data_IF_017412465859
#
_entry.id   IF_017412465859
#
_cell.length_a   1.000
_cell.length_b   1.000
_cell.length_c   1.000
_cell.angle_alpha   90.00
_cell.angle_beta   90.00
_cell.angle_gamma   90.00
#
_symmetry.space_group_name_H-M   'P 1'
#
loop_
_entity.id
_entity.type
_entity.pdbx_description
1 polymer ?
#
# COMPACT_ATOMS: atom_id res chain seq x y z
N UNK A 1 -17.54 12.88 -10.22
CA UNK A 1 -16.30 13.32 -9.05
C UNK A 1 -15.62 12.12 -9.17
N UNK A 2 -14.72 12.32 -8.71
CA UNK A 2 -13.21 11.49 -9.08
C UNK A 2 -13.02 10.84 -7.39
N UNK A 3 -13.29 9.74 -6.83
CA UNK A 3 -13.85 9.28 -5.75
C UNK A 3 -12.78 8.78 -4.93
N UNK A 4 -12.20 9.86 -3.53
CA UNK A 4 -11.17 9.41 -2.57
C UNK A 4 -10.97 7.60 -2.48
N UNK A 5 -12.29 6.85 -2.25
CA UNK A 5 -12.63 5.68 -2.38
C UNK A 5 -12.27 4.61 -2.95
N UNK A 6 -11.63 5.01 -4.71
CA UNK A 6 -11.31 4.32 -5.51
C UNK A 6 -9.78 4.05 -5.32
N UNK A 7 -9.37 5.23 -5.16
CA UNK A 7 -7.57 5.28 -4.31
C UNK A 7 -7.52 4.52 -3.16
N UNK A 8 -8.52 4.27 -1.96
CA UNK A 8 -8.17 3.52 -1.12
C UNK A 8 -8.78 2.00 -1.07
N UNK A 9 -9.55 1.92 -2.55
CA UNK A 9 -10.04 0.68 -2.69
C UNK A 9 -8.86 -0.17 -4.01
N UNK A 10 -8.31 0.75 -4.26
CA UNK A 10 -7.08 0.31 -5.34
C UNK A 10 -5.91 -0.45 -4.44
N UNK A 11 -5.67 0.67 -3.18
CA UNK A 11 -4.90 0.00 -1.90
C UNK A 11 -5.12 -0.93 -1.24
N UNK A 12 -6.61 -1.04 -1.24
CA UNK A 12 -7.02 -2.65 -0.19
C UNK A 12 -6.90 -3.86 -1.59
N UNK A 13 -6.99 -3.52 -2.49
CA UNK A 13 -6.55 -4.46 -3.33
C UNK A 13 -5.15 -4.91 -3.91
N UNK A 14 -4.51 -3.83 -3.65
CA UNK A 14 -3.35 -4.02 -3.35
C UNK A 14 -2.47 -4.90 -2.27
N UNK A 15 -3.06 -5.03 -1.35
CA UNK A 15 -2.17 -5.48 -0.03
C UNK A 15 -2.82 -7.11 -0.43
N UNK A 16 -1.38 -8.11 -0.27
CA UNK A 16 -1.53 -9.35 -0.64
C UNK A 16 -1.13 -9.49 0.94
N UNK A 17 -1.99 -11.19 0.68
CA UNK A 17 -2.00 -11.46 2.34
C UNK A 17 -1.13 -12.67 2.30
N UNK A 18 0.26 -12.88 3.00
CA UNK A 18 0.99 -13.64 3.37
C UNK A 18 0.35 -15.16 3.91
N UNK A 19 0.70 -16.25 3.70
CA UNK A 19 0.01 -17.56 4.31
C UNK A 19 0.58 -17.32 5.80
N UNK A 20 1.87 -16.87 6.50
CA UNK A 20 2.21 -16.26 7.54
C UNK A 20 1.13 -15.67 8.31
N UNK A 21 -0.09 -14.80 7.64
CA UNK A 21 -0.86 -13.69 8.35
C UNK A 21 0.03 -12.49 8.00
N UNK A 22 1.26 -12.27 7.23
CA UNK A 22 1.43 -10.66 7.02
C UNK A 22 0.15 -10.30 6.15
N UNK A 23 0.09 -9.10 6.35
CA UNK A 23 -0.40 -8.14 4.82
C UNK A 23 1.30 -7.52 4.51
N UNK A 24 1.18 -7.57 3.44
CA UNK A 24 1.90 -6.48 2.47
C UNK A 24 1.64 -5.85 1.29
N UNK A 25 2.26 -4.58 0.63
CA UNK A 25 1.48 -4.25 -0.04
C UNK A 25 2.96 -3.46 -1.04
N UNK A 26 2.97 -3.22 -2.01
CA UNK A 26 4.18 -2.89 -2.89
C UNK A 26 3.48 -1.58 -3.64
N UNK A 27 4.34 -0.65 -3.79
CA UNK A 27 3.99 0.77 -4.43
C UNK A 27 3.66 0.39 -6.11
N UNK A 28 4.87 -0.87 -6.33
CA UNK A 28 4.47 -1.28 -7.74
C UNK A 28 3.06 -1.93 -8.00
N UNK A 29 1.96 -2.86 -7.03
CA UNK A 29 0.67 -3.26 -7.27
C UNK A 29 -0.06 -2.43 -6.62
N UNK A 30 0.16 -1.50 -6.13
CA UNK A 30 -0.82 -0.23 -6.26
C UNK A 30 -0.52 0.46 -6.83
N UNK A 31 -0.02 1.30 -7.81
CA UNK A 31 0.43 1.78 -8.96
C UNK A 31 -0.27 1.04 -10.04
N UNK A 32 -0.44 -0.04 -10.15
CA UNK A 32 -1.30 -1.12 -11.08
C UNK A 32 -2.62 -1.25 -10.83
N UNK A 33 -3.02 -1.27 -9.99
CA UNK A 33 -4.41 -1.00 -9.31
C UNK A 33 -4.70 0.48 -9.88
N UNK A 34 -4.29 1.29 -9.51
CA UNK A 34 -4.37 2.77 -9.61
C UNK A 34 -4.65 3.12 -10.99
N UNK A 35 -4.17 2.12 -11.82
CA UNK A 35 -3.93 2.02 -13.60
C UNK A 35 -5.43 1.80 -14.19
N UNK A 36 -5.64 0.39 -13.34
CA UNK A 36 -6.94 -0.05 -13.86
C UNK A 36 -8.52 0.48 -12.89
N UNK A 37 -8.52 1.30 -12.54
CA UNK A 37 -9.57 2.32 -12.27
C UNK A 37 -9.05 3.62 -12.58
N UNK A 38 -8.28 3.98 -13.81
CA UNK A 38 -7.80 5.34 -14.49
C UNK A 38 -7.39 5.93 -14.00
N UNK A 39 -6.01 6.01 -13.06
CA UNK A 39 -5.81 6.75 -12.07
C UNK A 39 -3.76 6.28 -12.53
N UNK A 40 -3.39 7.43 -13.21
CA UNK A 40 -1.98 7.01 -13.64
C UNK A 40 -1.24 8.10 -12.56
N UNK A 41 -0.53 7.43 -11.42
CA UNK A 41 0.52 7.44 -10.54
C UNK A 41 1.90 7.11 -10.78
N UNK A 42 3.10 8.60 -10.21
CA UNK A 42 4.07 7.85 -10.05
C UNK A 42 4.07 6.38 -8.95
N UNK A 43 5.70 6.39 -8.78
CA UNK A 43 5.64 5.86 -7.25
C UNK A 43 5.98 6.58 -6.23
N UNK A 44 6.34 7.45 -6.70
CA UNK A 44 6.42 8.55 -5.66
C UNK A 44 5.26 9.62 -5.35
N UNK A 45 4.44 9.54 -6.39
CA UNK A 45 3.30 9.75 -5.43
C UNK A 45 2.24 9.09 -4.66
N UNK A 46 2.56 7.42 -5.08
CA UNK A 46 2.11 6.49 -4.57
C UNK A 46 1.96 6.34 -3.06
N UNK A 47 3.66 6.54 -2.86
CA UNK A 47 4.47 6.42 -1.48
C UNK A 47 4.20 7.66 -0.86
N UNK A 48 3.81 8.78 -1.15
CA UNK A 48 3.46 10.02 -0.45
C UNK A 48 1.92 9.50 0.23
N UNK A 49 1.47 9.13 -0.53
CA UNK A 49 -0.19 8.98 0.04
C UNK A 49 0.04 7.90 0.53
N UNK A 50 0.68 6.72 0.54
CA UNK A 50 0.36 5.48 1.63
C UNK A 50 1.46 6.20 2.42
N UNK A 51 2.03 6.99 2.74
CA UNK A 51 2.57 7.53 4.16
C UNK A 51 2.15 8.76 4.64
N UNK A 52 1.25 9.42 4.33
CA UNK A 52 0.02 10.50 4.32
C UNK A 52 -1.17 10.02 5.16
N UNK A 53 -1.74 9.00 4.24
CA UNK A 53 -3.11 8.63 4.54
C UNK A 53 -3.34 7.01 5.68
N UNK A 54 -1.92 6.29 5.38
CA UNK A 54 -2.28 4.86 6.15
C UNK A 54 -1.05 4.93 6.79
N UNK A 55 -1.76 5.13 7.98
CA UNK A 55 -0.99 4.97 9.23
C UNK A 55 -0.62 3.63 9.99
N UNK A 56 -1.50 2.45 9.48
CA UNK A 56 -1.35 1.03 10.16
C UNK A 56 -0.24 0.38 9.20
N UNK A 57 0.36 0.24 8.00
CA UNK A 57 1.42 -0.12 7.30
C UNK A 57 2.72 0.89 7.59
N UNK A 58 4.07 0.09 7.47
CA UNK A 58 5.36 1.04 8.06
C UNK A 58 5.92 0.44 6.99
N UNK A 59 6.80 1.13 5.93
CA UNK A 59 7.89 0.92 4.86
C UNK A 59 8.73 -0.08 5.84
N UNK A 60 9.35 -1.00 5.03
CA UNK A 60 10.09 -2.30 5.04
C UNK A 60 10.96 -2.68 3.76
N UNK A 61 10.75 -1.28 3.19
CA UNK A 61 12.10 -2.13 1.45
C UNK A 61 13.55 -1.72 2.24
N UNK A 62 14.13 -2.26 1.79
CA UNK A 62 15.37 -2.65 1.86
C UNK A 62 16.39 -2.50 0.87
N UNK A 63 15.75 -2.28 -0.47
CA UNK A 63 16.62 -1.04 -1.46
C UNK A 63 16.28 0.38 -1.39
N UNK A 64 16.88 1.22 -1.86
CA UNK A 64 16.75 2.36 -2.08
C UNK A 64 16.42 2.69 -3.31
N UNK A 65 15.20 3.25 -3.34
CA UNK A 65 14.14 3.36 -4.59
C UNK A 65 12.83 3.40 -4.36
N UNK A 66 12.29 4.48 -5.94
CA UNK A 66 10.86 4.44 -5.41
C UNK A 66 9.62 3.36 -5.07
N UNK A 67 10.41 2.23 -5.81
CA UNK A 67 9.36 0.97 -5.31
C UNK A 67 9.50 0.55 -4.22
N UNK A 68 8.70 0.88 -3.31
CA UNK A 68 8.78 0.58 -1.72
C UNK A 68 7.98 -0.92 -1.36
N UNK A 69 8.24 -1.40 -0.25
CA UNK A 69 6.61 -2.37 0.76
C UNK A 69 6.58 -1.99 1.54
N UNK A 70 5.76 -1.93 1.89
CA UNK A 70 4.60 -1.83 3.18
C UNK A 70 4.18 -3.12 3.53
N UNK A 71 4.54 -3.54 4.89
CA UNK A 71 4.20 -4.15 5.70
C UNK A 71 3.06 -4.15 6.52
N UNK A 72 1.43 -3.96 6.99
CA UNK A 72 1.03 -4.06 8.12
C UNK A 72 1.74 -4.12 9.66
N UNK A 73 1.87 -2.92 10.41
CA UNK A 73 2.04 -2.74 11.22
C UNK A 73 1.40 -2.58 12.09
N UNK A 74 0.33 -4.02 13.02
CA UNK A 74 0.17 -3.68 13.81
C UNK A 74 0.78 -4.06 15.33
N UNK A 75 0.58 -3.11 16.29
CA UNK A 75 1.42 -3.00 17.60
C UNK A 75 0.41 -4.35 18.55
N UNK A 76 -0.99 -4.91 17.99
CA UNK A 76 -2.07 -5.63 18.89
C UNK A 76 -2.10 -7.11 18.52
N UNK A 77 -0.96 -7.41 17.53
CA UNK A 77 -0.61 -8.97 17.40
C UNK A 77 0.04 -9.85 18.61
N UNK A 78 -0.38 -9.21 20.19
CA UNK A 78 -0.25 -9.77 21.46
C UNK A 78 -1.44 -10.47 21.42
N UNK A 79 -1.18 -12.12 22.27
CA UNK A 79 -2.13 -12.63 21.71
C UNK A 79 -3.53 -12.61 22.96
N UNK A 80 -4.69 -12.96 22.31
CA UNK A 80 -5.40 -13.34 24.07
C UNK A 80 -5.17 -14.87 23.86
#
# INVERSE_FOLDING_TARGET
>A
MPRRYEIEGAFREAVRKEANGRRTVTTVDFVEKLAAVNWHWSLKEANKWIECYITTFKDISDQEGEARTFMLYNPNSGGY
#
